data_IF_910078662668
#
_entry.id   IF_910078662668
#
_cell.length_a   1.000
_cell.length_b   1.000
_cell.length_c   1.000
_cell.angle_alpha   90.00
_cell.angle_beta   90.00
_cell.angle_gamma   90.00
#
_symmetry.space_group_name_H-M   'P 1'
#
loop_
_entity.id
_entity.type
_entity.pdbx_description
1 polymer ?
#
# COMPACT_ATOMS: atom_id res chain seq x y z
N UNK A 1 4.28 26.12 15.19
CA UNK A 1 5.70 25.98 15.27
C UNK A 1 5.28 24.40 16.41
N UNK A 2 4.37 23.53 15.95
CA UNK A 2 4.80 22.26 16.37
C UNK A 2 5.78 21.30 16.12
N UNK A 3 6.86 21.70 16.37
CA UNK A 3 8.28 21.09 15.92
C UNK A 3 8.83 19.59 16.62
N UNK A 4 8.77 18.56 16.32
CA UNK A 4 9.53 17.80 16.80
C UNK A 4 9.70 16.81 17.92
N UNK A 5 8.97 16.65 18.68
CA UNK A 5 9.38 16.69 20.43
C UNK A 5 8.88 14.99 20.25
N UNK A 6 7.91 15.26 19.01
CA UNK A 6 7.75 13.40 19.13
C UNK A 6 7.91 12.22 17.78
N UNK A 7 9.17 12.68 17.37
CA UNK A 7 9.91 11.98 16.03
C UNK A 7 11.42 11.46 17.07
N UNK A 8 10.37 9.78 17.64
CA UNK A 8 11.67 9.06 17.70
C UNK A 8 12.34 9.10 16.52
N UNK A 9 13.82 8.86 16.27
CA UNK A 9 14.40 7.83 15.62
C UNK A 9 14.09 6.68 15.17
N UNK A 10 14.05 6.50 13.87
CA UNK A 10 14.47 5.09 13.65
C UNK A 10 14.63 4.23 14.46
N UNK A 11 14.31 2.83 14.67
CA UNK A 11 14.65 1.85 15.28
C UNK A 11 15.71 1.22 14.17
N UNK A 12 15.74 1.74 13.15
CA UNK A 12 16.30 0.88 12.63
C UNK A 12 17.02 1.90 10.99
N UNK A 13 17.91 2.42 11.13
CA UNK A 13 18.08 3.86 10.42
C UNK A 13 18.71 2.96 8.69
N UNK A 14 19.23 1.65 8.59
CA UNK A 14 19.36 1.01 7.93
C UNK A 14 18.22 0.64 6.62
N UNK A 15 17.02 0.76 7.54
CA UNK A 15 15.75 0.04 7.35
C UNK A 15 14.89 1.40 5.91
N UNK A 16 15.59 2.74 6.04
CA UNK A 16 14.94 3.59 5.04
C UNK A 16 14.21 3.03 4.16
N UNK A 17 13.35 3.46 3.41
CA UNK A 17 12.18 3.15 2.27
C UNK A 17 12.39 1.82 2.17
N UNK A 18 12.20 0.94 3.48
CA UNK A 18 11.94 -0.54 3.50
C UNK A 18 10.53 -0.85 4.01
N UNK A 19 9.70 -2.06 3.55
CA UNK A 19 8.90 -2.22 4.33
C UNK A 19 8.86 -3.61 5.17
N UNK A 20 8.58 -3.92 6.37
CA UNK A 20 9.21 -5.31 6.69
C UNK A 20 7.69 -5.51 7.31
N UNK A 21 7.29 -6.64 7.29
CA UNK A 21 6.51 -7.74 7.95
C UNK A 21 7.44 -9.01 9.02
N UNK A 22 7.18 -8.92 10.08
CA UNK A 22 7.95 -9.70 11.20
C UNK A 22 7.18 -10.90 11.46
N UNK A 23 6.53 -12.34 11.24
CA UNK A 23 6.27 -12.97 12.15
C UNK A 23 4.71 -12.06 12.35
N UNK A 24 4.22 -11.31 11.49
CA UNK A 24 2.69 -10.34 11.57
C UNK A 24 1.76 -11.29 11.66
N UNK A 25 0.80 -11.34 12.49
CA UNK A 25 -0.20 -11.61 12.36
C UNK A 25 -1.85 -10.94 13.00
N UNK A 26 -2.59 -11.25 12.41
CA UNK A 26 -4.02 -10.31 12.83
C UNK A 26 -5.02 -11.43 12.92
N UNK A 27 -5.73 -11.26 14.26
CA UNK A 27 -7.26 -11.91 14.44
C UNK A 27 -7.79 -10.84 14.97
N UNK A 28 -9.17 -10.79 14.31
CA UNK A 28 -10.45 -9.77 15.07
C UNK A 28 -10.70 -10.93 16.36
N UNK A 29 -11.35 -9.66 17.09
CA UNK A 29 -11.76 -10.50 18.77
C UNK A 29 -13.33 -11.07 18.46
N UNK A 30 -13.53 -11.18 17.47
CA UNK A 30 -15.22 -11.67 16.98
C UNK A 30 -14.99 -13.10 16.42
N UNK A 31 -13.46 -13.41 16.07
CA UNK A 31 -13.05 -14.63 15.39
C UNK A 31 -12.32 -15.03 16.24
N UNK A 32 -12.19 -16.72 15.73
CA UNK A 32 -11.85 -18.00 16.27
C UNK A 32 -10.59 -18.13 15.03
N UNK A 33 -10.34 -17.33 13.86
CA UNK A 33 -9.78 -17.94 13.10
C UNK A 33 -8.97 -16.90 12.56
N UNK A 34 -7.88 -16.71 12.31
CA UNK A 34 -6.62 -15.73 12.15
C UNK A 34 -6.97 -14.80 10.49
N UNK A 35 -7.11 -13.72 10.17
CA UNK A 35 -7.34 -13.04 9.51
C UNK A 35 -6.12 -13.33 8.60
N UNK A 36 -4.64 -12.90 9.01
CA UNK A 36 -3.57 -13.33 8.89
C UNK A 36 -3.03 -14.02 9.70
N UNK A 37 -1.76 -14.84 9.09
CA UNK A 37 -1.20 -15.44 10.22
C UNK A 37 0.34 -15.99 10.05
N UNK A 38 1.16 -15.55 10.63
CA UNK A 38 2.82 -15.63 10.46
C UNK A 38 3.34 -14.58 9.20
N UNK A 39 2.81 -13.76 9.21
CA UNK A 39 3.10 -13.24 7.53
C UNK A 39 4.94 -12.64 7.78
N UNK A 40 5.24 -13.01 6.29
CA UNK A 40 6.96 -12.66 7.06
C UNK A 40 6.96 -11.94 5.52
N UNK A 41 7.40 -10.82 5.50
CA UNK A 41 7.85 -9.93 4.29
C UNK A 41 8.47 -8.65 4.48
N UNK A 42 9.42 -8.48 3.15
CA UNK A 42 10.77 -7.69 3.17
C UNK A 42 10.78 -7.37 2.10
N UNK A 43 10.65 -6.28 1.67
CA UNK A 43 10.57 -4.94 0.50
C UNK A 43 11.13 -3.77 0.64
N UNK A 44 12.34 -3.76 -0.15
CA UNK A 44 12.88 -2.41 -0.72
C UNK A 44 12.68 -1.42 -1.58
N UNK A 45 13.27 0.04 -1.02
CA UNK A 45 12.61 1.03 -2.70
C UNK A 45 13.09 0.30 -4.05
N UNK A 46 12.61 1.18 -4.79
CA UNK A 46 12.81 1.00 -6.03
C UNK A 46 12.26 0.22 -7.03
N UNK A 47 11.10 -0.29 -6.42
CA UNK A 47 10.40 -1.31 -7.11
C UNK A 47 8.93 -0.73 -6.77
N UNK A 48 8.24 -1.94 -7.49
CA UNK A 48 6.67 -1.86 -7.97
C UNK A 48 6.00 -3.39 -7.16
N UNK A 49 5.68 -3.60 -6.21
CA UNK A 49 5.33 -4.82 -5.43
C UNK A 49 3.56 -5.07 -5.44
N UNK A 50 3.79 -6.43 -6.32
CA UNK A 50 1.74 -6.56 -6.35
C UNK A 50 1.44 -7.53 -4.90
N UNK A 51 0.64 -7.37 -4.64
CA UNK A 51 0.15 -8.11 -3.99
C UNK A 51 -0.92 -8.55 -4.28
N UNK A 52 -1.04 -10.08 -4.49
CA UNK A 52 -2.26 -10.85 -5.48
C UNK A 52 -3.06 -11.30 -4.44
N UNK A 53 -4.42 -11.90 -4.54
CA UNK A 53 -4.75 -13.02 -3.79
C UNK A 53 -6.62 -12.35 -3.97
N UNK A 54 -6.92 -13.55 -3.72
CA UNK A 54 -8.66 -13.78 -4.32
C UNK A 54 -9.32 -12.48 -3.31
N UNK A 55 -10.34 -12.41 -2.91
CA UNK A 55 -11.18 -11.75 -2.06
C UNK A 55 -11.46 -12.28 -1.13
N UNK A 56 -11.26 -11.43 0.50
CA UNK A 56 -11.15 -12.01 1.62
C UNK A 56 -9.82 -13.18 1.54
N UNK A 57 -8.69 -13.25 1.44
CA UNK A 57 -7.30 -14.04 1.35
C UNK A 57 -6.47 -12.94 2.43
N UNK A 58 -6.87 -11.48 2.53
CA UNK A 58 -6.10 -10.92 3.83
C UNK A 58 -5.34 -10.05 3.46
N UNK A 59 -5.55 -9.25 2.56
CA UNK A 59 -5.02 -8.29 1.26
C UNK A 59 -4.98 -7.02 2.57
N UNK A 60 -6.18 -6.99 2.56
CA UNK A 60 -6.75 -5.25 2.87
C UNK A 60 -6.54 -5.74 4.66
N UNK A 61 -6.50 -6.45 4.87
CA UNK A 61 -6.50 -6.53 6.78
C UNK A 61 -4.65 -6.60 6.72
N UNK A 62 -3.72 -7.03 5.77
CA UNK A 62 -2.62 -6.72 6.11
C UNK A 62 -2.44 -5.04 5.49
N UNK A 63 -2.30 -4.59 4.50
CA UNK A 63 -2.31 -2.96 4.27
C UNK A 63 -3.23 -2.25 5.29
N UNK A 64 -4.23 -2.82 6.07
CA UNK A 64 -4.56 -1.38 7.02
C UNK A 64 -3.82 -1.82 8.42
N UNK A 65 -3.29 -2.50 8.85
CA UNK A 65 -2.01 -3.12 9.20
C UNK A 65 -1.20 -2.77 9.42
N UNK A 66 -0.44 -1.88 7.90
CA UNK A 66 0.38 -1.48 7.78
C UNK A 66 0.31 0.12 7.82
N UNK A 67 -0.51 0.33 7.36
CA UNK A 67 -0.72 2.35 7.48
C UNK A 67 -1.20 2.73 8.71
N UNK A 68 -1.21 1.24 9.61
CA UNK A 68 -1.59 1.72 11.19
C UNK A 68 -3.50 2.24 11.34
N UNK A 69 -4.13 1.66 10.41
CA UNK A 69 -5.62 1.74 10.72
C UNK A 69 -5.78 0.66 11.37
N UNK A 70 -5.11 -0.02 11.97
CA UNK A 70 -5.48 -1.48 12.58
C UNK A 70 -4.75 -1.60 13.20
N UNK A 71 -5.12 -2.43 14.79
CA UNK A 71 -3.75 -2.98 15.66
C UNK A 71 -3.45 -4.31 15.07
N UNK A 72 -1.66 -4.51 15.24
CA UNK A 72 -1.85 -6.08 15.30
C UNK A 72 -1.67 -6.24 16.58
N UNK A 73 -1.98 -8.27 16.25
CA UNK A 73 -2.58 -9.03 17.27
C UNK A 73 -1.17 -9.37 17.58
N UNK A 74 -0.30 -10.12 16.69
CA UNK A 74 1.39 -10.07 17.53
C UNK A 74 2.31 -10.05 16.28
N UNK A 75 3.78 -10.18 16.50
CA UNK A 75 4.49 -9.57 15.39
C UNK A 75 5.01 -8.25 15.50
N UNK A 76 5.88 -8.08 14.04
CA UNK A 76 5.95 -6.65 14.07
C UNK A 76 5.99 -6.13 12.70
N UNK A 77 5.76 -4.65 12.65
CA UNK A 77 5.48 -4.29 11.07
C UNK A 77 6.59 -2.91 11.34
N UNK A 78 7.53 -2.41 10.22
CA UNK A 78 8.15 -1.61 10.15
C UNK A 78 7.84 -0.96 8.76
N UNK A 79 8.13 0.17 8.85
CA UNK A 79 7.91 1.20 7.65
C UNK A 79 9.22 2.19 7.72
N UNK A 80 10.68 2.65 6.68
CA UNK A 80 11.90 2.94 6.85
C UNK A 80 11.94 3.04 8.61
N UNK A 81 12.26 1.43 9.00
CA UNK A 81 12.95 1.96 10.50
C UNK A 81 11.82 1.85 11.42
N UNK A 82 10.81 2.06 11.50
CA UNK A 82 9.52 2.70 12.25
C UNK A 82 8.85 2.12 12.47
N UNK A 83 8.69 1.30 13.93
CA UNK A 83 7.47 0.17 14.16
C UNK A 83 6.10 1.29 14.22
N UNK A 84 5.32 0.68 13.47
CA UNK A 84 3.87 0.95 13.33
C UNK A 84 3.19 1.25 14.40
N UNK A 85 3.26 0.21 15.32
CA UNK A 85 2.80 -0.07 16.74
C UNK A 85 3.49 1.02 17.77
N UNK A 86 4.55 1.34 18.02
CA UNK A 86 5.53 1.97 18.98
C UNK A 86 5.75 3.31 18.15
N UNK A 87 6.05 3.55 17.12
CA UNK A 87 6.53 4.68 16.16
C UNK A 87 5.70 4.96 15.29
N UNK A 88 4.35 5.31 15.68
CA UNK A 88 2.99 5.17 14.64
C UNK A 88 3.29 7.04 13.75
N UNK A 89 3.74 7.59 14.31
CA UNK A 89 3.37 9.29 13.74
C UNK A 89 4.89 8.98 12.60
N UNK A 90 6.22 8.64 12.85
CA UNK A 90 7.31 8.18 12.33
C UNK A 90 7.57 7.55 10.90
N UNK A 91 6.46 6.23 11.58
CA UNK A 91 5.97 5.33 10.32
C UNK A 91 4.95 6.20 9.34
N UNK A 92 4.16 6.77 9.82
CA UNK A 92 2.95 7.59 8.70
C UNK A 92 3.60 9.12 7.90
N UNK A 93 4.60 9.66 8.52
CA UNK A 93 5.53 10.69 7.89
C UNK A 93 6.09 10.01 6.25
N UNK A 94 6.84 8.14 6.24
CA UNK A 94 7.27 8.30 4.99
C UNK A 94 6.09 7.32 4.21
N UNK A 95 4.60 7.59 4.53
CA UNK A 95 4.06 6.72 4.06
C UNK A 95 2.64 7.43 3.30
N UNK A 96 2.48 7.08 2.11
CA UNK A 96 1.26 7.65 1.28
C UNK A 96 0.39 6.36 1.39
N UNK A 97 -0.65 6.69 1.68
CA UNK A 97 -1.98 5.65 1.39
C UNK A 97 -3.17 6.29 0.38
N UNK A 98 -3.40 5.13 -0.12
CA UNK A 98 -4.91 5.40 -1.38
C UNK A 98 -5.87 4.23 -0.97
N UNK A 99 -6.42 4.48 -0.12
CA UNK A 99 -7.73 2.94 -0.02
C UNK A 99 -8.36 3.08 -1.10
N UNK A 100 -9.41 1.73 -1.00
CA UNK A 100 -9.92 1.26 -2.13
C UNK A 100 -11.18 2.06 -2.21
N UNK A 101 -11.36 2.32 -0.85
CA UNK A 101 -12.76 3.59 -1.02
C UNK A 101 -12.34 4.43 0.48
N UNK A 102 -12.28 5.77 -0.48
CA UNK A 102 -11.98 6.79 -0.16
C UNK A 102 -12.84 7.79 0.57
N UNK A 103 -12.83 8.64 1.83
CA UNK A 103 -13.60 9.62 2.19
C UNK A 103 -13.09 11.01 2.17
N UNK A 104 -13.34 12.11 1.24
CA UNK A 104 -12.82 13.43 1.08
C UNK A 104 -14.22 14.15 1.83
N UNK A 105 -13.28 14.77 1.90
CA UNK A 105 -13.67 16.40 2.55
C UNK A 105 -14.52 16.98 1.37
N UNK A 106 -15.53 16.80 0.55
CA UNK A 106 -16.19 16.66 -0.60
C UNK A 106 -16.55 18.49 -1.03
N UNK A 107 -16.69 18.99 0.12
CA UNK A 107 -17.08 20.57 0.27
C UNK A 107 -15.75 21.41 -0.12
N UNK A 108 -14.70 20.83 0.34
CA UNK A 108 -13.73 21.69 -0.21
C UNK A 108 -12.96 21.98 -1.61
N UNK A 109 -12.49 22.70 -1.82
CA UNK A 109 -11.97 22.23 -4.16
C UNK A 109 -10.92 21.31 -3.14
N UNK A 110 -10.37 20.39 -4.70
CA UNK A 110 -9.13 19.84 -4.69
C UNK A 110 -7.97 20.60 -4.19
N UNK A 111 -7.90 21.48 -4.43
CA UNK A 111 -6.83 22.21 -4.54
C UNK A 111 -6.69 22.46 -2.88
N UNK A 112 -7.96 22.79 -2.05
CA UNK A 112 -7.71 22.87 -0.74
C UNK A 112 -7.19 21.69 0.19
N UNK A 113 -8.17 20.43 -0.75
CA UNK A 113 -7.63 18.92 0.13
C UNK A 113 -6.39 19.12 -0.32
N UNK A 114 -5.65 18.82 -0.86
CA UNK A 114 -4.43 18.60 -0.93
C UNK A 114 -3.86 19.24 -0.21
N UNK A 115 -3.64 20.97 -0.01
CA UNK A 115 -3.15 21.76 0.47
C UNK A 115 -3.20 21.27 2.11
N UNK A 116 -4.29 21.41 2.45
CA UNK A 116 -4.50 20.87 3.90
C UNK A 116 -3.79 19.09 4.30
N UNK A 117 -3.79 18.66 2.82
CA UNK A 117 -3.45 17.10 3.51
C UNK A 117 -1.55 17.32 3.50
N UNK A 118 -1.31 18.03 2.79
CA UNK A 118 0.28 19.05 2.96
C UNK A 118 0.53 19.32 4.29
N UNK A 119 -0.38 20.53 5.08
CA UNK A 119 -0.13 20.92 6.10
C UNK A 119 -0.38 19.49 6.97
N UNK A 120 -0.84 18.92 6.92
CA UNK A 120 -0.59 18.00 8.01
C UNK A 120 0.86 17.04 8.41
N UNK A 121 1.54 17.11 6.90
CA UNK A 121 3.07 16.19 6.55
C UNK A 121 4.12 17.84 6.49
N UNK A 122 3.55 18.60 7.09
CA UNK A 122 4.83 19.87 7.23
C UNK A 122 5.19 20.41 6.05
N UNK A 123 4.39 20.19 4.69
CA UNK A 123 5.16 20.35 3.60
C UNK A 123 5.27 21.72 3.27
N UNK A 124 6.34 22.14 3.06
CA UNK A 124 6.50 23.52 2.66
C UNK A 124 5.86 23.97 1.20
N UNK A 125 5.83 25.69 1.29
CA UNK A 125 4.37 25.80 0.36
C UNK A 125 5.58 25.97 -0.80
N UNK A 126 6.62 26.16 -1.32
CA UNK A 126 6.62 26.35 -2.19
C UNK A 126 6.84 24.36 -2.89
N UNK A 127 7.72 23.60 -2.24
CA UNK A 127 7.50 22.18 -2.43
C UNK A 127 6.17 21.93 -3.17
N UNK A 128 5.12 22.07 -2.11
CA UNK A 128 4.06 21.59 -2.29
C UNK A 128 3.21 22.95 -3.84
N UNK A 129 3.72 23.63 -3.95
CA UNK A 129 2.73 24.23 -5.05
C UNK A 129 3.61 23.49 -6.27
N UNK A 130 4.62 22.99 -6.13
CA UNK A 130 5.35 22.75 -7.21
C UNK A 130 4.83 21.11 -7.59
N UNK A 131 4.29 20.88 -6.33
CA UNK A 131 4.10 18.95 -6.93
C UNK A 131 2.86 18.98 -7.28
N UNK A 132 1.75 20.11 -6.44
CA UNK A 132 0.50 20.05 -6.91
C UNK A 132 -0.14 20.24 -8.16
N UNK A 133 1.24 21.24 -8.85
CA UNK A 133 0.45 21.86 -10.34
C UNK A 133 1.33 20.64 -10.91
N UNK A 134 2.07 19.74 -10.91
CA UNK A 134 2.66 18.86 -11.96
C UNK A 134 1.93 17.65 -11.74
N UNK A 135 1.41 17.73 -10.54
CA UNK A 135 0.34 16.27 -10.38
C UNK A 135 -1.35 17.03 -11.51
N UNK A 136 -1.58 17.66 -11.15
CA UNK A 136 -2.51 18.79 -11.65
C UNK A 136 -2.53 18.60 -13.77
N UNK A 137 -1.61 19.07 -14.16
CA UNK A 137 -0.82 19.02 -15.64
C UNK A 137 -0.78 17.35 -15.77
N UNK A 138 -0.20 16.46 -15.00
CA UNK A 138 -0.27 15.05 -15.43
C UNK A 138 -1.81 14.74 -15.62
N UNK A 139 -2.54 14.66 -14.22
CA UNK A 139 -3.97 13.88 -14.14
C UNK A 139 -5.13 14.82 -15.00
N UNK A 140 -4.79 16.14 -15.28
CA UNK A 140 -5.46 16.45 -16.62
C UNK A 140 -6.77 17.56 -15.86
N UNK A 141 -6.28 18.21 -14.68
CA UNK A 141 -7.43 18.19 -13.50
C UNK A 141 -7.38 19.52 -13.33
N UNK A 142 -6.88 21.05 -14.63
CA UNK A 142 -6.45 22.14 -14.54
C UNK A 142 -7.89 22.87 -14.44
N UNK A 143 -8.91 22.41 -14.87
CA UNK A 143 -10.02 22.95 -15.17
C UNK A 143 -10.82 22.48 -13.88
N UNK A 144 -10.52 22.05 -13.17
CA UNK A 144 -11.67 20.98 -11.89
C UNK A 144 -10.93 21.24 -10.40
N UNK A 145 -9.66 21.34 -10.49
CA UNK A 145 -8.84 21.45 -8.99
C UNK A 145 -9.45 22.96 -7.95
N UNK A 146 -9.63 23.56 -8.72
CA UNK A 146 -10.43 24.55 -7.57
C UNK A 146 -11.92 24.40 -7.57
N UNK A 147 -12.64 23.54 -8.35
CA UNK A 147 -13.87 23.21 -7.79
C UNK A 147 -14.34 22.65 -6.70
N UNK A 148 -15.28 22.26 -6.06
CA UNK A 148 -15.94 21.31 -4.85
C UNK A 148 -15.38 19.88 -5.32
N UNK A 149 -14.85 19.10 -4.54
CA UNK A 149 -14.54 17.64 -4.88
C UNK A 149 -16.33 16.87 -5.17
N UNK A 150 -17.29 17.19 -4.54
CA UNK A 150 -18.65 16.50 -4.63
C UNK A 150 -18.56 16.25 -5.77
N UNK A 151 -18.59 17.55 -6.88
CA UNK A 151 -18.76 18.04 -8.34
C UNK A 151 -17.63 17.04 -8.98
N UNK A 152 -16.77 15.98 -8.71
CA UNK A 152 -16.07 15.61 -9.43
C UNK A 152 -16.30 13.93 -9.79
N UNK A 153 -15.93 13.84 -10.63
CA UNK A 153 -16.47 12.40 -11.37
C UNK A 153 -15.34 11.08 -10.16
N UNK A 154 -15.53 9.82 -9.95
CA UNK A 154 -14.93 8.73 -9.36
C UNK A 154 -13.82 9.23 -9.95
N UNK A 155 -13.30 8.93 -11.34
CA UNK A 155 -11.73 9.09 -11.51
C UNK A 155 -11.48 10.30 -11.00
N UNK A 156 -12.42 11.05 -11.35
CA UNK A 156 -11.20 12.65 -10.68
C UNK A 156 -11.23 12.49 -8.65
N UNK A 157 -11.97 11.90 -8.58
CA UNK A 157 -11.96 11.51 -7.12
C UNK A 157 -10.66 10.52 -6.66
N UNK A 158 -10.59 9.87 -7.40
CA UNK A 158 -9.28 8.50 -7.43
C UNK A 158 -8.02 9.58 -7.36
N UNK A 159 -7.96 10.41 -8.48
CA UNK A 159 -6.85 11.55 -8.72
C UNK A 159 -6.46 12.38 -7.56
N UNK A 160 -7.59 13.20 -6.94
CA UNK A 160 -7.43 13.49 -6.10
C UNK A 160 -6.52 12.98 -4.56
N UNK A 161 -7.36 11.34 -4.59
CA UNK A 161 -6.95 10.79 -3.48
C UNK A 161 -5.31 10.11 -3.68
N UNK A 162 -4.99 9.90 -5.60
CA UNK A 162 -3.51 10.31 -5.30
C UNK A 162 -2.33 11.38 -5.13
N UNK A 163 -3.02 12.12 -5.59
CA UNK A 163 -2.63 13.45 -4.75
C UNK A 163 -1.78 13.67 -3.95
N UNK A 164 -2.97 13.59 -3.02
CA UNK A 164 -2.81 13.94 -1.11
C UNK A 164 -2.06 12.66 -0.86
N UNK A 165 -2.15 11.35 -1.43
CA UNK A 165 -1.01 10.76 -0.85
C UNK A 165 -0.03 10.80 -0.99
N UNK A 166 0.46 11.47 -2.04
CA UNK A 166 2.32 11.54 -2.96
C UNK A 166 2.71 12.96 -2.45
N UNK A 167 1.89 14.31 -1.92
CA UNK A 167 1.82 15.44 -1.90
C UNK A 167 2.99 15.69 -1.04
N UNK A 168 3.73 15.02 -0.07
CA UNK A 168 4.51 14.71 0.69
C UNK A 168 6.06 13.94 0.26
N UNK A 169 5.68 13.73 -0.41
CA UNK A 169 6.75 12.48 -1.51
C UNK A 169 7.07 11.61 -0.48
N UNK A 170 6.15 10.63 -0.22
CA UNK A 170 6.46 9.64 0.92
C UNK A 170 7.63 8.66 0.36
N UNK A 171 8.20 7.77 1.35
CA UNK A 171 9.14 6.53 0.80
C UNK A 171 8.18 5.22 0.39
N UNK A 172 7.29 5.68 0.81
CA UNK A 172 6.16 3.99 1.02
C UNK A 172 5.23 4.67 0.06
N UNK A 173 5.02 4.29 -0.92
CA UNK A 173 3.26 4.15 -1.31
C UNK A 173 2.44 3.14 -1.09
N UNK A 174 1.39 2.96 -0.73
CA UNK A 174 0.45 1.87 -0.78
C UNK A 174 -0.82 2.18 -1.42
N UNK A 175 -1.27 1.06 -2.03
CA UNK A 175 -2.69 1.51 -2.78
C UNK A 175 -2.82 0.25 -2.59
N UNK A 176 -3.98 0.37 -2.31
CA UNK A 176 -5.75 -0.62 -1.90
C UNK A 176 -6.28 -0.45 -3.23
N UNK A 177 -6.33 -1.60 -4.51
CA UNK A 177 -7.27 -2.03 -5.25
C UNK A 177 -7.35 -0.74 -6.67
N UNK A 178 -6.20 0.10 -6.23
CA UNK A 178 -6.73 1.14 -6.67
C UNK A 178 -6.41 1.86 -8.51
N UNK A 179 -6.63 0.54 -9.37
CA UNK A 179 -6.89 0.96 -10.42
C UNK A 179 -8.51 0.44 -11.01
N UNK A 180 -9.36 -0.29 -9.87
CA UNK A 180 -10.72 -0.53 -10.45
C UNK A 180 -11.53 0.49 -10.53
N UNK A 181 -12.27 0.73 -11.61
CA UNK A 181 -13.33 1.70 -11.95
C UNK A 181 -12.78 2.75 -12.79
N UNK A 182 -11.41 2.95 -13.03
CA UNK A 182 -10.80 3.94 -13.85
C UNK A 182 -11.02 3.69 -15.27
N UNK A 183 -11.16 4.78 -16.33
CA UNK A 183 -10.80 4.70 -17.76
C UNK A 183 -9.03 4.17 -17.90
N UNK A 184 -8.93 3.77 -18.69
CA UNK A 184 -8.23 3.87 -19.67
C UNK A 184 -7.04 4.83 -19.42
N UNK A 185 -7.31 6.00 -19.68
CA UNK A 185 -6.58 6.90 -19.29
C UNK A 185 -5.92 7.31 -18.35
N UNK A 186 -6.97 7.67 -17.41
CA UNK A 186 -6.78 7.27 -16.16
C UNK A 186 -5.81 6.34 -15.54
N UNK A 187 -5.95 5.06 -15.59
CA UNK A 187 -5.46 3.88 -15.50
C UNK A 187 -3.73 3.79 -16.23
N UNK A 188 -3.13 4.42 -17.09
CA UNK A 188 -2.63 5.23 -17.60
C UNK A 188 -1.42 5.96 -17.16
N UNK A 189 -2.06 6.95 -16.55
CA UNK A 189 -1.52 8.06 -16.00
C UNK A 189 -0.94 7.84 -14.33
N UNK A 190 -2.12 6.90 -13.88
CA UNK A 190 -1.86 6.35 -12.01
C UNK A 190 -0.36 5.05 -12.51
N UNK A 191 -0.71 4.07 -13.51
CA UNK A 191 0.63 3.50 -13.74
C UNK A 191 1.74 3.97 -14.03
N UNK A 192 2.23 4.93 -14.96
CA UNK A 192 3.31 6.18 -15.12
C UNK A 192 3.34 6.83 -13.57
N UNK A 193 2.72 7.12 -12.76
CA UNK A 193 2.85 7.77 -11.50
C UNK A 193 3.46 6.61 -10.67
N UNK A 194 3.46 5.44 -10.63
CA UNK A 194 3.66 4.24 -10.17
C UNK A 194 5.31 3.83 -10.26
N UNK A 195 5.72 4.09 -11.90
CA UNK A 195 6.50 3.78 -12.14
C UNK A 195 7.96 4.72 -11.85
N UNK A 196 7.17 6.17 -12.04
CA UNK A 196 7.75 7.62 -11.90
C UNK A 196 8.55 7.43 -9.95
N UNK A 197 7.39 6.99 -9.31
CA UNK A 197 7.55 7.00 -7.69
C UNK A 197 8.63 5.80 -7.34
N UNK A 198 9.09 4.63 -8.06
CA UNK A 198 9.95 2.97 -7.94
C UNK A 198 10.91 4.15 -8.70
N UNK A 199 11.22 4.42 -9.85
CA UNK A 199 12.13 5.18 -9.99
C UNK A 199 13.21 6.03 -9.29
N UNK A 200 12.75 6.79 -8.71
CA UNK A 200 12.80 7.66 -7.81
C UNK A 200 13.74 6.94 -6.37
N UNK A 201 13.93 5.54 -6.15
CA UNK A 201 13.92 4.84 -5.57
C UNK A 201 12.89 4.32 -3.71
N UNK A 202 11.94 4.99 -4.32
CA UNK A 202 10.73 4.62 -3.56
C UNK A 202 10.11 3.26 -3.47
N UNK A 203 9.71 3.02 -2.66
CA UNK A 203 8.48 1.82 -2.94
C UNK A 203 7.18 1.84 -3.19
N UNK A 204 6.46 1.89 -4.06
CA UNK A 204 5.11 1.11 -4.80
C UNK A 204 4.44 0.13 -4.29
N UNK A 205 3.44 -0.37 -3.77
CA UNK A 205 3.30 -1.55 -3.08
C UNK A 205 1.38 -1.54 -3.22
N UNK A 206 1.36 -1.89 -4.09
CA UNK A 206 -0.43 -2.19 -4.62
C UNK A 206 -1.18 -3.54 -4.51
N UNK A 207 -2.23 -3.70 -3.70
CA UNK A 207 -3.12 -4.68 -3.96
C UNK A 207 -3.68 -4.92 -5.79
N UNK A 208 -3.73 -6.44 -6.22
CA UNK A 208 -4.85 -6.00 -7.13
C UNK A 208 -5.23 -7.76 -6.98
N UNK A 209 -6.61 -7.68 -7.95
CA UNK A 209 -6.68 -8.94 -8.22
C UNK A 209 -6.64 -9.29 -9.75
N UNK A 210 -6.23 -8.25 -10.63
CA UNK A 210 -6.41 -8.60 -12.04
C UNK A 210 -5.09 -8.36 -12.47
N UNK A 211 -4.43 -9.79 -12.70
CA UNK A 211 -3.43 -10.58 -12.89
C UNK A 211 -2.61 -9.93 -13.99
N UNK A 212 -3.15 -9.61 -15.17
CA UNK A 212 -2.72 -9.05 -16.25
C UNK A 212 -1.90 -7.51 -15.97
N UNK A 213 -3.04 -6.46 -15.13
CA UNK A 213 -2.12 -5.23 -14.99
C UNK A 213 -1.11 -5.69 -14.10
N UNK A 214 -0.99 -6.79 -12.94
CA UNK A 214 0.53 -6.61 -12.28
C UNK A 214 1.68 -7.54 -12.84
N UNK A 215 1.29 -8.20 -13.57
CA UNK A 215 2.48 -9.17 -15.03
C UNK A 215 3.14 -8.00 -15.37
N UNK A 216 2.24 -6.95 -15.78
CA UNK A 216 2.88 -5.63 -16.65
C UNK A 216 3.09 -4.38 -16.25
N UNK A 217 3.59 -4.39 -15.05
CA UNK A 217 4.35 -3.20 -13.90
C UNK A 217 4.46 -3.77 -12.77
N UNK A 218 4.63 -4.76 -12.10
CA UNK A 218 5.42 -5.12 -10.88
C UNK A 218 6.70 -5.61 -11.61
N UNK A 219 7.45 -5.60 -10.32
CA UNK A 219 9.00 -6.30 -10.51
C UNK A 219 8.56 -7.34 -9.86
N UNK A 220 8.02 -7.58 -8.55
CA UNK A 220 8.23 -8.20 -7.51
C UNK A 220 6.28 -8.86 -7.10
N UNK A 221 6.12 -9.53 -6.96
CA UNK A 221 4.83 -10.15 -6.10
C UNK A 221 4.84 -11.06 -5.16
N UNK A 222 4.32 -11.17 -4.38
CA UNK A 222 3.65 -11.85 -3.13
C UNK A 222 2.38 -11.98 -3.65
N UNK A 223 1.65 -13.63 -3.37
CA UNK A 223 0.25 -14.18 -3.21
C UNK A 223 0.08 -14.62 -2.16
N UNK A 224 -1.21 -14.23 -1.71
CA UNK A 224 -1.70 -14.61 -0.48
C UNK A 224 -2.71 -15.21 -0.73
N UNK A 225 -2.96 -16.38 0.21
CA UNK A 225 -4.71 -17.08 0.70
C UNK A 225 -4.84 -17.13 2.18
N UNK A 226 -5.99 -17.10 2.53
CA UNK A 226 -6.31 -17.63 3.40
C UNK A 226 -5.63 -16.93 4.70
N UNK A 227 -5.12 -15.98 4.83
CA UNK A 227 -4.15 -15.18 5.84
C UNK A 227 -2.48 -15.40 5.92
N UNK A 228 -2.27 -16.52 4.56
CA UNK A 228 -1.02 -16.66 4.33
C UNK A 228 -0.35 -16.55 3.27
N UNK A 229 0.84 -15.69 2.95
CA UNK A 229 1.74 -15.38 2.40
C UNK A 229 2.04 -16.83 1.80
N UNK A 230 1.91 -17.34 0.20
CA UNK A 230 1.85 -18.41 -0.09
C UNK A 230 3.89 -18.44 -0.74
N UNK A 231 4.10 -17.14 -1.29
CA UNK A 231 4.83 -16.86 -2.34
C UNK A 231 5.33 -15.62 -2.34
N UNK A 232 6.80 -15.51 -2.87
CA UNK A 232 7.18 -13.57 -3.12
C UNK A 232 8.08 -14.52 -4.57
N UNK A 233 8.07 -13.99 -5.23
CA UNK A 233 8.98 -13.97 -6.55
C UNK A 233 8.89 -12.71 -7.79
N UNK A 234 9.83 -12.55 -8.47
CA UNK A 234 10.14 -11.07 -9.29
C UNK A 234 9.55 -11.80 -10.52
N UNK A 235 9.19 -11.00 -11.08
CA UNK A 235 8.35 -11.43 -12.56
C UNK A 235 9.20 -11.63 -13.66
N UNK A 236 10.36 -11.73 -13.57
CA UNK A 236 11.52 -12.04 -14.02
C UNK A 236 11.78 -13.23 -13.75
N UNK A 237 11.79 -13.67 -12.70
CA UNK A 237 12.00 -15.09 -12.46
C UNK A 237 10.79 -16.21 -12.58
N UNK A 238 9.58 -15.69 -12.69
CA UNK A 238 8.25 -16.32 -13.04
C UNK A 238 8.36 -16.32 -15.01
N UNK A 239 8.82 -15.75 -15.27
CA UNK A 239 9.28 -15.69 -17.09
C UNK A 239 10.08 -16.63 -17.09
N UNK A 240 11.15 -16.63 -16.22
CA UNK A 240 12.19 -17.90 -16.48
C UNK A 240 11.29 -19.46 -16.61
N UNK A 241 10.51 -19.55 -15.39
CA UNK A 241 9.73 -20.67 -15.54
C UNK A 241 8.99 -21.04 -16.55
N UNK A 242 8.77 -20.41 -17.47
CA UNK A 242 8.28 -20.37 -19.04
C UNK A 242 6.90 -20.43 -19.02
N UNK A 243 6.43 -19.53 -17.71
CA UNK A 243 4.63 -20.00 -17.60
C UNK A 243 4.39 -18.63 -17.59
N UNK A 244 2.89 -18.36 -17.64
CA UNK A 244 2.17 -16.56 -17.56
C UNK A 244 1.98 -16.63 -16.23
N UNK A 245 2.36 -15.43 -15.64
CA UNK A 245 1.99 -15.75 -14.18
C UNK A 245 -0.07 -15.98 -13.92
N UNK A 246 -0.63 -16.12 -14.76
CA UNK A 246 -1.82 -16.14 -14.46
C UNK A 246 -1.96 -17.89 -13.85
N UNK A 247 -1.21 -18.61 -14.84
CA UNK A 247 -0.98 -19.80 -14.79
C UNK A 247 -0.25 -20.54 -13.37
N UNK A 248 0.83 -19.54 -13.23
CA UNK A 248 1.72 -19.23 -11.71
C UNK A 248 0.89 -19.21 -10.27
N UNK A 249 0.00 -18.51 -10.55
CA UNK A 249 -1.13 -17.98 -10.05
C UNK A 249 -2.30 -19.29 -9.56
N UNK A 250 -2.55 -19.59 -10.45
CA UNK A 250 -3.79 -20.64 -10.31
C UNK A 250 -3.14 -21.72 -9.64
N UNK A 251 -2.00 -22.10 -10.06
CA UNK A 251 -1.07 -23.58 -9.65
C UNK A 251 -0.80 -23.67 -7.90
N UNK A 252 -0.35 -21.99 -7.60
CA UNK A 252 -0.24 -21.74 -6.52
C UNK A 252 -1.61 -21.57 -5.50
N UNK A 253 -2.72 -20.94 -6.27
CA UNK A 253 -4.01 -21.29 -5.43
C UNK A 253 -4.47 -22.49 -5.27
N UNK A 254 -4.59 -23.34 -6.18
CA UNK A 254 -4.71 -24.89 -6.08
C UNK A 254 -4.03 -25.40 -5.43
N UNK A 255 -2.97 -25.78 -5.38
CA UNK A 255 -2.01 -26.49 -4.74
C UNK A 255 -1.97 -26.76 -3.31
N UNK A 256 -2.19 -25.42 -2.94
CA UNK A 256 -2.57 -24.86 -1.39
C UNK A 256 -3.86 -25.37 -0.97
N UNK A 257 -4.31 -26.52 -0.37
CA UNK A 257 -5.83 -26.72 0.37
C UNK A 257 -5.75 -26.41 2.08
N UNK A 258 -4.56 -25.88 2.89
CA UNK A 258 -4.50 -25.69 3.79
C UNK A 258 -5.72 -24.55 4.19
N UNK A 259 -6.39 -24.80 5.26
CA UNK A 259 -7.22 -24.31 6.06
C UNK A 259 -6.98 -22.85 6.22
N UNK A 260 -7.60 -22.15 7.11
CA UNK A 260 -7.16 -20.64 7.61
C UNK A 260 -7.05 -21.49 8.94
N UNK A 261 -5.55 -20.91 9.47
CA UNK A 261 -4.93 -20.84 11.40
C UNK A 261 -6.40 -20.60 12.15
N UNK A 262 -6.64 -21.64 13.17
CA UNK A 262 -7.56 -21.55 14.14
C UNK A 262 -6.39 -21.04 15.28
N UNK A 263 -7.15 -20.70 16.75
CA UNK A 263 -6.82 -19.84 17.66
C UNK A 263 -5.91 -21.50 18.10
N UNK A 264 -6.66 -22.49 18.21
CA UNK A 264 -6.19 -24.06 18.65
C UNK A 264 -4.69 -24.40 17.66
N UNK A 265 -4.79 -24.01 16.43
CA UNK A 265 -3.30 -24.69 15.81
C UNK A 265 -2.22 -23.64 15.72
N UNK A 266 -2.74 -22.22 15.84
CA UNK A 266 -2.03 -21.21 16.35
C UNK A 266 -0.97 -21.56 17.73
N UNK A 267 -1.50 -22.22 18.86
CA UNK A 267 -0.77 -22.39 19.85
C UNK A 267 -0.28 -23.91 20.02
N UNK A 268 -0.41 -24.89 19.30
CA UNK A 268 0.21 -26.12 18.73
C UNK A 268 1.30 -25.88 17.98
N UNK A 269 1.50 -24.84 17.46
CA UNK A 269 2.24 -24.42 16.75
C UNK A 269 3.80 -23.89 17.56
N UNK A 270 3.14 -22.73 18.46
CA UNK A 270 3.86 -22.12 19.11
C UNK A 270 4.48 -23.11 20.26
N UNK A 271 4.23 -24.39 20.63
CA UNK A 271 4.42 -24.97 22.04
C UNK A 271 5.53 -25.90 20.48
N UNK A 272 5.54 -26.13 19.66
CA UNK A 272 6.52 -27.33 18.93
C UNK A 272 7.85 -26.56 18.27
N UNK A 273 8.00 -25.25 18.57
CA UNK A 273 9.20 -24.11 18.69
C UNK A 273 9.72 -24.45 19.44
#
# INVERSE_FOLDING_TARGET
>A
MFADKNMQEPMNPQNDGKLILRHFSKRYSTSDVYAVYDANLEIDGGQIFGFLGPNGAGKSTIIKSIVGIQTITSGQIEISGYDVAKQSVGAKMHLGFVPDHYALYENLAGREYVNYIADLYNVPKEDRDARINDYVARFRLEGAIDRPIKTYSHGMKQKITIMSALVHNPKIWILDEPLTGLDPESIFQVKECMKDHAARGNLVFFSSHIIDVVENICDRIAIIRKGQILTTKTIAEIKEMGIPLEKFYMDMIEGNTQAPVSLKEAADKANNK
#
